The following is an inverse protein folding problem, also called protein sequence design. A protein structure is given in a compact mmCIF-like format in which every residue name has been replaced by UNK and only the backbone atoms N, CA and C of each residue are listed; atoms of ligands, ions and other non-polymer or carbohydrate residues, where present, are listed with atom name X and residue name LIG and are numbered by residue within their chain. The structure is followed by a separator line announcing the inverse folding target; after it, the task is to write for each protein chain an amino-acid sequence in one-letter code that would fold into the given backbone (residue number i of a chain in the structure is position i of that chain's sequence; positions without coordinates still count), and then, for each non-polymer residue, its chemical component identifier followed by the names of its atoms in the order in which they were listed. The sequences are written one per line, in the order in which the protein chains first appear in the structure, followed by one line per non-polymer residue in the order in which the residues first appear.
data_IF_607357269758
#
_entry.id   IF_607357269758
#
_cell.length_a   1.000
_cell.length_b   1.000
_cell.length_c   1.000
_cell.angle_alpha   90.00
_cell.angle_beta   90.00
_cell.angle_gamma   90.00
#
_symmetry.space_group_name_H-M   'P 1'
#
loop_
_entity.id
_entity.type
_entity.pdbx_description
1 polymer ?
#
# COMPACT_ATOMS: atom_id res chain seq x y z
N UNK A 1 25.50 4.97 -8.04
CA UNK A 1 24.56 4.14 -7.69
C UNK A 1 22.88 4.85 -8.02
N UNK A 2 22.47 3.77 -8.68
CA UNK A 2 20.88 4.33 -9.52
C UNK A 2 19.92 4.53 -8.13
N UNK A 3 19.34 5.78 -7.88
CA UNK A 3 18.40 5.90 -6.85
C UNK A 3 17.08 5.13 -6.33
N UNK A 4 16.80 4.30 -7.77
CA UNK A 4 16.18 2.72 -7.34
C UNK A 4 16.76 1.96 -5.80
N UNK A 5 17.94 1.59 -6.42
CA UNK A 5 18.36 0.47 -5.64
C UNK A 5 19.13 1.48 -4.40
N UNK A 6 19.48 2.89 -4.19
CA UNK A 6 19.67 2.96 -3.02
C UNK A 6 18.30 3.11 -1.96
N UNK A 7 17.12 3.21 -2.53
CA UNK A 7 15.97 2.99 -1.64
C UNK A 7 15.43 1.81 -1.36
N UNK A 8 15.88 0.18 -2.43
CA UNK A 8 15.85 -0.69 -2.48
C UNK A 8 16.87 -1.30 -0.92
N UNK A 9 17.85 -0.65 -1.28
CA UNK A 9 19.07 -0.98 -0.58
C UNK A 9 18.88 -0.66 1.28
N UNK A 10 18.24 0.52 1.41
CA UNK A 10 17.74 1.14 2.50
C UNK A 10 16.66 0.43 3.39
N UNK A 11 15.56 -0.23 1.96
CA UNK A 11 14.72 -1.07 3.05
C UNK A 11 14.95 -2.16 3.34
N UNK A 12 15.68 -2.76 2.01
CA UNK A 12 16.36 -4.51 2.81
C UNK A 12 16.84 -3.99 3.90
N UNK A 13 18.20 -3.41 4.52
CA UNK A 13 18.63 -2.94 5.25
C UNK A 13 17.98 -2.93 6.87
N UNK A 14 16.53 -2.06 6.56
CA UNK A 14 15.77 -1.38 7.34
C UNK A 14 14.93 -2.22 8.41
N UNK A 15 14.32 -3.62 7.08
CA UNK A 15 13.52 -4.42 7.36
C UNK A 15 14.05 -5.53 7.90
N UNK A 16 15.31 -5.96 7.29
CA UNK A 16 16.15 -6.67 8.45
C UNK A 16 16.03 -6.27 9.62
N UNK A 17 16.25 -4.94 10.02
CA UNK A 17 16.45 -5.12 11.72
C UNK A 17 15.08 -4.91 12.24
N UNK A 18 14.31 -4.02 11.53
CA UNK A 18 12.48 -4.28 12.51
C UNK A 18 11.45 -4.71 11.62
N UNK A 19 11.50 -5.15 10.73
CA UNK A 19 10.22 -6.00 9.86
C UNK A 19 10.56 -6.89 9.43
N UNK A 20 11.24 -8.30 9.85
CA UNK A 20 11.44 -9.72 8.77
C UNK A 20 10.51 -10.06 8.12
N UNK A 21 9.63 -9.20 8.11
CA UNK A 21 8.00 -10.30 7.51
C UNK A 21 7.79 -9.84 5.87
N UNK A 22 8.88 -9.31 5.21
CA UNK A 22 8.94 -8.81 3.69
C UNK A 22 10.02 -9.44 3.26
N UNK A 23 9.38 -10.41 1.98
CA UNK A 23 9.81 -11.14 1.16
C UNK A 23 9.65 -10.67 -0.45
N UNK A 24 10.93 -10.45 -0.53
CA UNK A 24 10.95 -9.97 -2.52
C UNK A 24 10.57 -10.23 -3.14
N UNK A 25 9.85 -10.14 -4.60
CA UNK A 25 9.61 -11.07 -5.49
C UNK A 25 10.05 -10.80 -6.82
N UNK A 26 11.24 -11.70 -6.90
CA UNK A 26 12.34 -11.93 -7.91
C UNK A 26 12.09 -11.56 -8.93
N UNK A 27 10.58 -12.12 -9.60
CA UNK A 27 10.08 -12.75 -10.67
C UNK A 27 9.47 -10.68 -11.62
N UNK A 28 9.10 -10.04 -10.34
CA UNK A 28 8.94 -8.80 -10.70
C UNK A 28 9.97 -7.88 -11.36
N UNK A 29 8.90 -7.34 -12.97
CA UNK A 29 9.95 -6.45 -13.67
C UNK A 29 9.86 -4.82 -13.70
N UNK A 30 8.94 -3.96 -13.06
CA UNK A 30 8.71 -3.20 -13.23
C UNK A 30 9.26 -2.66 -11.91
N UNK A 31 10.47 -3.16 -11.01
CA UNK A 31 10.85 -1.83 -10.27
C UNK A 31 11.50 -3.11 -9.17
N UNK A 32 10.94 -2.72 -7.87
CA UNK A 32 10.84 -3.80 -6.39
C UNK A 32 10.02 -3.95 -6.22
N UNK A 33 9.26 -5.44 -6.10
CA UNK A 33 8.12 -5.48 -5.16
C UNK A 33 8.47 -6.47 -3.89
N UNK A 34 7.87 -6.02 -2.83
CA UNK A 34 7.67 -6.74 -1.69
C UNK A 34 6.37 -7.30 -0.73
N UNK A 35 6.43 -8.44 -0.45
CA UNK A 35 4.95 -9.08 -0.03
C UNK A 35 4.87 -9.27 1.59
N UNK A 36 4.11 -8.84 2.35
CA UNK A 36 4.51 -9.02 4.09
C UNK A 36 3.92 -10.46 3.86
N UNK A 37 4.16 -11.73 4.66
CA UNK A 37 3.22 -12.90 5.21
C UNK A 37 2.08 -12.37 6.35
N UNK A 38 2.31 -10.68 6.58
CA UNK A 38 1.37 -11.32 7.95
C UNK A 38 -0.10 -10.97 8.35
N UNK A 39 -0.21 -12.39 8.94
CA UNK A 39 -1.79 -12.18 9.30
C UNK A 39 -3.03 -12.98 8.04
N UNK A 40 -3.98 -13.23 8.23
CA UNK A 40 -4.54 -13.52 7.36
C UNK A 40 -5.74 -12.39 7.13
N UNK A 41 -5.64 -11.38 7.63
CA UNK A 41 -7.14 -10.25 7.36
C UNK A 41 -7.37 -9.56 6.08
N UNK A 42 -5.78 -8.96 5.44
CA UNK A 42 -4.90 -8.57 4.36
C UNK A 42 -3.90 -8.63 4.30
N UNK A 43 -3.79 -8.67 2.89
CA UNK A 43 -2.66 -9.05 2.65
C UNK A 43 -1.54 -7.52 2.23
N UNK A 44 -0.47 -7.17 2.52
CA UNK A 44 0.26 -6.18 2.13
C UNK A 44 1.21 -6.26 0.79
N UNK A 45 1.73 -5.32 0.03
CA UNK A 45 2.49 -5.05 -0.80
C UNK A 45 3.31 -3.87 -0.69
N UNK A 46 4.52 -3.75 -1.02
CA UNK A 46 5.51 -2.67 -0.80
C UNK A 46 6.28 -2.63 -1.99
N UNK A 47 6.26 -1.49 -3.35
CA UNK A 47 6.54 -1.85 -4.47
C UNK A 47 7.37 -0.09 -4.66
N UNK A 48 8.33 -0.62 -4.93
CA UNK A 48 9.28 0.55 -5.58
C UNK A 48 9.51 0.72 -7.23
N UNK A 49 9.14 1.87 -7.96
CA UNK A 49 8.89 1.65 -9.59
C UNK A 49 9.77 3.47 -9.83
N UNK A 50 10.02 2.98 -10.94
CA UNK A 50 10.34 4.13 -11.52
C UNK A 50 10.05 3.78 -13.35
N UNK A 51 9.29 4.89 -13.42
CA UNK A 51 8.80 5.02 -15.16
C UNK A 51 9.98 5.53 -15.61
N UNK A 52 9.97 5.49 -17.63
CA UNK A 52 11.01 6.31 -18.04
C UNK A 52 10.56 7.89 -18.08
N UNK A 53 9.06 8.63 -17.84
CA UNK A 53 8.33 10.04 -17.92
C UNK A 53 8.25 10.24 -16.22
N UNK A 54 8.63 9.35 -15.16
CA UNK A 54 8.18 9.53 -13.79
C UNK A 54 9.48 9.57 -12.67
N UNK A 55 9.00 10.53 -11.12
CA UNK A 55 10.37 10.47 -10.94
C UNK A 55 9.63 8.74 -10.12
N UNK A 56 10.89 8.12 -9.25
CA UNK A 56 10.71 6.97 -8.70
C UNK A 56 9.66 7.04 -7.40
N UNK A 57 8.61 6.25 -7.54
CA UNK A 57 7.71 6.18 -6.64
C UNK A 57 7.82 4.98 -5.40
N UNK A 58 7.47 5.41 -4.17
CA UNK A 58 6.99 4.30 -3.25
C UNK A 58 5.82 4.21 -2.96
N UNK A 59 5.15 2.77 -2.97
CA UNK A 59 3.41 2.41 -3.15
C UNK A 59 3.37 1.43 -2.19
N UNK A 60 2.48 1.45 -1.03
CA UNK A 60 2.28 0.48 -0.21
C UNK A 60 0.45 0.22 -0.41
N UNK A 61 0.17 -1.22 -0.70
CA UNK A 61 -0.73 -1.73 -0.80
C UNK A 61 -1.63 -2.70 0.06
N UNK A 62 -2.29 -2.83 0.22
CA UNK A 62 -3.70 -3.40 1.15
C UNK A 62 -4.32 -3.43 0.27
N UNK A 63 -4.46 -5.31 0.19
CA UNK A 63 -5.17 -5.90 -0.45
C UNK A 63 -6.35 -6.58 0.72
N UNK A 64 -7.59 -6.65 0.66
CA UNK A 64 -9.04 -6.65 0.97
C UNK A 64 -9.37 -7.86 0.96
N UNK A 65 -10.27 -8.67 1.44
CA UNK A 65 -11.09 -9.57 1.04
C UNK A 65 -12.37 -9.17 0.28
N UNK A 66 -12.99 -10.32 0.22
CA UNK A 66 -14.24 -9.61 -1.38
C UNK A 66 -15.35 -9.02 -0.46
N UNK A 67 -15.26 -9.22 0.99
CA UNK A 67 -15.82 -9.12 2.20
C UNK A 67 -16.24 -7.51 2.04
N UNK A 68 -15.26 -6.82 1.89
CA UNK A 68 -15.24 -5.47 2.40
C UNK A 68 -15.92 -4.78 1.20
N UNK A 69 -16.43 -5.27 0.14
CA UNK A 69 -17.51 -4.57 -1.00
C UNK A 69 -18.70 -4.46 -0.45
N UNK A 70 -18.97 -5.27 0.59
CA UNK A 70 -20.36 -4.96 1.38
C UNK A 70 -20.46 -3.74 2.40
N UNK A 71 -19.19 -2.73 2.19
CA UNK A 71 -19.02 -2.08 3.16
C UNK A 71 -18.97 -0.75 2.90
N UNK A 72 -18.78 0.77 3.40
CA UNK A 72 -18.95 1.99 3.56
C UNK A 72 -17.43 2.38 2.83
N UNK A 73 -16.72 1.54 2.59
CA UNK A 73 -14.99 1.63 1.87
C UNK A 73 -14.86 2.89 1.09
N UNK A 74 -15.71 2.57 -0.16
CA UNK A 74 -15.37 3.56 -1.07
C UNK A 74 -16.23 5.07 -1.02
N UNK A 75 -16.90 5.57 0.31
CA UNK A 75 -17.31 6.59 0.41
C UNK A 75 -16.55 7.42 1.59
N UNK A 76 -15.48 6.48 2.86
CA UNK A 76 -14.93 6.79 3.44
C UNK A 76 -13.98 7.28 2.40
N UNK A 77 -12.98 6.37 1.69
CA UNK A 77 -11.60 7.20 0.97
C UNK A 77 -12.00 7.94 0.14
N UNK A 78 -13.09 8.64 -0.37
CA UNK A 78 -13.48 10.03 -1.26
C UNK A 78 -13.49 11.39 -0.56
N UNK A 79 -13.47 10.67 1.06
CA UNK A 79 -13.29 12.19 2.02
C UNK A 79 -11.87 12.15 2.92
N UNK A 80 -11.45 11.05 2.72
CA UNK A 80 -9.97 11.15 3.53
C UNK A 80 -8.78 12.14 3.40
N UNK A 81 -8.42 13.23 4.22
CA UNK A 81 -7.38 13.73 3.74
C UNK A 81 -5.88 12.85 3.66
N UNK A 82 -5.10 12.49 2.71
CA UNK A 82 -3.39 12.11 3.36
C UNK A 82 -3.10 12.93 2.30
N UNK A 83 -1.51 12.87 2.95
CA UNK A 83 -0.39 13.35 2.61
C UNK A 83 0.38 12.51 1.02
N UNK A 84 -0.49 11.37 1.03
CA UNK A 84 -0.13 10.56 -0.07
C UNK A 84 -1.15 10.41 -0.97
N UNK A 85 -1.13 10.12 -2.14
CA UNK A 85 -1.95 9.84 -3.12
C UNK A 85 -2.71 8.41 -2.83
N UNK A 86 -3.58 8.41 -2.66
CA UNK A 86 -4.63 7.13 -1.95
C UNK A 86 -5.60 7.29 -3.36
N UNK A 87 -5.59 5.49 -3.70
CA UNK A 87 -6.47 4.94 -4.46
C UNK A 87 -7.61 3.76 -4.23
N UNK A 88 -8.04 3.45 -4.65
CA UNK A 88 -8.70 2.24 -4.46
C UNK A 88 -9.39 1.64 -5.68
N UNK A 89 -8.55 0.54 -6.18
CA UNK A 89 -9.38 -0.59 -6.63
C UNK A 89 -9.91 -1.80 -6.54
N UNK A 90 -11.34 -1.84 -7.48
CA UNK A 90 -11.93 -2.84 -7.13
C UNK A 90 -11.96 -4.28 -7.95
N UNK A 91 -11.41 -5.40 -7.78
CA UNK A 91 -11.52 -6.13 -8.69
C UNK A 91 -12.47 -7.69 -8.36
N UNK A 92 -12.65 -8.65 -8.97
CA UNK A 92 -13.74 -9.98 -8.97
C UNK A 92 -13.82 -10.66 -7.69
N UNK A 93 -12.45 -10.44 -6.70
CA UNK A 93 -12.40 -11.54 -5.83
C UNK A 93 -11.60 -10.51 -4.58
N UNK A 94 -11.65 -8.76 -4.56
CA UNK A 94 -11.13 -8.60 -3.95
C UNK A 94 -10.71 -6.99 -3.89
N UNK A 95 -10.59 -6.24 -3.05
CA UNK A 95 -10.13 -4.45 -3.19
C UNK A 95 -9.03 -4.28 -3.06
N UNK A 96 -8.04 -3.88 -3.52
CA UNK A 96 -6.78 -2.71 -3.16
C UNK A 96 -7.16 -1.46 -2.85
N UNK A 97 -6.43 -0.86 -1.94
CA UNK A 97 -5.86 0.14 -1.67
C UNK A 97 -4.64 0.46 -1.92
N UNK A 98 -4.24 1.45 -2.63
CA UNK A 98 -2.90 2.36 -2.73
C UNK A 98 -2.75 3.42 -1.99
N UNK A 99 -1.59 3.24 -1.44
CA UNK A 99 -0.49 4.84 -1.44
C UNK A 99 0.19 5.31 -2.15
N UNK A 100 0.48 5.94 -2.36
CA UNK A 100 1.63 6.57 -3.26
C UNK A 100 2.21 7.89 -2.86
N UNK A 101 3.49 7.48 -2.83
CA UNK A 101 4.44 9.39 -2.94
C UNK A 101 5.69 9.20 -3.73
N UNK A 102 5.61 10.12 -4.45
CA UNK A 102 6.73 10.66 -5.19
C UNK A 102 8.24 10.52 -4.38
N UNK A 103 9.55 9.95 -4.01
CA UNK A 103 10.77 10.59 -3.67
C UNK A 103 10.54 12.02 -3.17
N UNK A 104 10.38 12.59 -4.88
CA UNK A 104 10.57 14.03 -4.94
C UNK A 104 9.83 15.12 -3.26
N UNK A 105 9.02 14.07 -2.63
CA UNK A 105 8.04 14.22 -1.69
C UNK A 105 8.33 13.79 -0.49
N UNK A 106 9.23 12.87 -0.78
CA UNK A 106 9.17 12.09 0.75
C UNK A 106 10.76 12.54 1.95
N UNK A 107 9.68 12.90 2.54
CA UNK A 107 10.04 13.45 3.71
C UNK A 107 10.94 12.60 4.99
N UNK A 108 10.79 11.38 4.68
CA UNK A 108 10.94 9.45 5.30
C UNK A 108 11.77 8.61 4.94
N UNK A 109 12.13 7.82 5.73
CA UNK A 109 12.78 6.55 5.04
C UNK A 109 11.52 5.98 4.62
N UNK A 110 12.02 5.32 3.65
CA UNK A 110 11.01 3.69 3.36
C UNK A 110 9.70 3.59 3.98
N UNK A 111 10.88 2.89 5.16
CA UNK A 111 9.88 1.96 6.23
C UNK A 111 9.05 3.00 7.28
N UNK A 112 9.76 3.95 7.19
CA UNK A 112 8.86 5.57 7.53
C UNK A 112 7.31 5.29 6.89
N UNK A 113 7.57 5.57 5.88
CA UNK A 113 6.34 5.50 4.50
C UNK A 113 5.45 4.38 5.00
N UNK A 114 6.00 2.93 4.75
CA UNK A 114 5.03 1.91 4.99
C UNK A 114 4.20 1.81 6.26
N UNK A 115 5.27 2.27 7.31
CA UNK A 115 4.24 2.74 8.77
C UNK A 115 3.28 3.94 8.93
N UNK A 116 3.93 4.96 8.04
CA UNK A 116 2.39 5.58 8.18
C UNK A 116 1.60 5.24 7.08
N UNK A 117 1.60 4.84 5.54
CA UNK A 117 0.36 4.39 5.08
C UNK A 117 -0.03 3.46 5.86
N UNK A 118 0.76 2.43 6.14
CA UNK A 118 -0.34 1.51 6.98
C UNK A 118 -1.31 1.95 8.30
N UNK A 119 -0.58 2.88 8.81
CA UNK A 119 -1.53 3.21 9.99
C UNK A 119 -2.73 4.26 9.43
N UNK A 120 -3.16 4.64 8.26
CA UNK A 120 -3.78 5.54 7.34
C UNK A 120 -4.59 4.77 6.73
N UNK A 121 -4.07 3.25 5.82
CA UNK A 121 -5.20 2.56 5.57
C UNK A 121 -6.17 1.22 6.84
N UNK A 122 -5.33 1.37 8.03
CA UNK A 122 -5.71 0.62 9.37
C UNK A 122 -7.38 1.38 9.48
N UNK A 123 -6.86 2.31 9.63
CA UNK A 123 -7.99 3.73 10.20
C UNK A 123 -9.34 3.62 9.21
N UNK A 124 -8.95 3.77 7.89
CA UNK A 124 -9.52 3.73 6.86
C UNK A 124 -10.71 2.41 6.93
N UNK A 125 -10.03 1.64 6.88
CA UNK A 125 -10.96 0.10 6.87
C UNK A 125 -11.11 -0.34 8.23
N UNK A 126 -11.21 0.32 9.41
CA UNK A 126 -11.66 0.40 10.68
C UNK A 126 -12.88 1.30 10.46
N UNK A 127 -12.92 2.59 9.84
CA UNK A 127 -14.03 3.37 9.85
C UNK A 127 -14.82 2.89 8.34
N UNK A 128 -14.80 1.87 7.91
CA UNK A 128 -15.71 1.48 6.93
C UNK A 128 -16.51 0.43 7.55
N UNK A 129 -16.05 0.13 8.71
CA UNK A 129 -16.84 -1.38 9.33
C UNK A 129 -19.02 -1.50 8.84
N UNK A 130 -19.11 -0.06 8.57
CA UNK A 130 -20.43 0.26 8.55
C UNK A 130 -21.30 -0.63 7.43
N UNK A 131 -21.75 -2.22 7.88
CA UNK A 131 -22.29 -2.73 6.23
C UNK A 131 -23.39 -1.99 6.03
N UNK A 132 -23.03 -1.33 4.13
CA UNK A 132 -24.55 -0.83 3.96
C UNK A 132 -25.32 -2.12 3.16
N UNK A 133 -26.79 -2.08 3.78
CA UNK A 133 -27.54 -2.99 3.47
C UNK A 133 -28.12 -2.59 1.75
N UNK A 134 -27.11 -2.75 0.72
CA UNK A 134 -27.69 -2.73 -0.73
C UNK A 134 -29.45 -3.04 -0.35
N UNK A 135 -30.47 -2.46 -0.59
CA UNK A 135 -31.49 -2.55 -0.84
C UNK A 135 -31.83 -3.21 -2.27
N UNK A 136 -32.12 -4.47 -2.44
CA UNK A 136 -32.23 -4.77 -3.92
C UNK A 136 -33.17 -4.08 -4.85
N UNK A 137 -33.21 -3.59 -5.60
CA UNK A 137 -33.93 -2.62 -7.03
C UNK A 137 -34.77 -3.44 -7.52
#
# INVERSE_FOLDING_TARGET
MNLIHYYRQQFIELTAQFEKVWEEDSDYKFGFLWRSHVGSAYKEMFQITQTRQESLCLMYVMELPESYKRTNISEVIKHVTSAYELSMYVFASKIMLTSCISIENLQQTSLGFIHHARAEMIDLVFSAIRQVDYETV
#
